data_IF_084051639007
#
_entry.id   IF_084051639007
#
_cell.length_a   1.000
_cell.length_b   1.000
_cell.length_c   1.000
_cell.angle_alpha   90.00
_cell.angle_beta   90.00
_cell.angle_gamma   90.00
#
_symmetry.space_group_name_H-M   'P 1'
#
loop_
_entity.id
_entity.type
_entity.pdbx_description
1 polymer ?
#
# COMPACT_ATOMS: atom_id res chain seq x y z
N UNK A 1 14.86 -2.05 -7.92
CA UNK A 1 15.58 -1.14 -7.11
C UNK A 1 14.42 -0.55 -5.72
N UNK A 2 15.48 -0.97 -4.67
CA UNK A 2 14.33 -0.44 -3.43
C UNK A 2 14.13 0.46 -3.46
N UNK A 3 12.94 1.33 -2.93
CA UNK A 3 12.22 2.40 -2.39
C UNK A 3 13.27 3.18 -1.90
N UNK A 4 13.53 4.87 -1.98
CA UNK A 4 14.27 5.42 -2.07
C UNK A 4 14.20 5.65 -0.77
N UNK A 5 13.20 5.25 -0.35
CA UNK A 5 12.95 5.68 1.35
C UNK A 5 13.52 4.25 2.13
N UNK A 6 14.13 4.58 3.32
CA UNK A 6 14.68 3.61 3.92
C UNK A 6 13.59 3.22 5.52
N UNK A 7 12.22 3.52 4.78
CA UNK A 7 11.31 3.35 5.76
C UNK A 7 10.03 2.78 5.15
N UNK A 8 9.97 2.69 3.96
CA UNK A 8 9.12 2.02 2.85
C UNK A 8 9.76 1.01 2.06
N UNK A 9 9.10 -0.03 2.34
CA UNK A 9 9.31 -1.50 1.37
C UNK A 9 8.31 -1.65 0.21
N UNK A 10 8.52 -1.87 -1.04
CA UNK A 10 7.66 -2.68 -1.52
C UNK A 10 7.93 -3.48 -1.86
N UNK A 11 6.76 -4.95 -1.68
CA UNK A 11 6.96 -6.51 -2.03
C UNK A 11 6.94 -6.23 -3.80
N UNK A 12 7.35 -7.36 -4.64
CA UNK A 12 7.55 -7.67 -5.08
C UNK A 12 5.97 -8.00 -5.97
N UNK A 13 5.24 -8.33 -5.35
CA UNK A 13 3.14 -8.41 -5.45
C UNK A 13 3.27 -6.87 -5.58
N UNK A 14 3.46 -6.20 -4.72
CA UNK A 14 3.95 -4.78 -5.21
C UNK A 14 3.56 -3.97 -6.11
N UNK A 15 4.81 -4.43 -6.35
CA UNK A 15 5.42 -3.87 -7.16
C UNK A 15 4.71 -4.22 -8.85
N UNK A 16 4.39 -5.36 -8.75
CA UNK A 16 3.51 -5.57 -10.05
C UNK A 16 2.23 -5.47 -9.99
N UNK A 17 1.55 -5.19 -8.89
CA UNK A 17 0.48 -3.92 -8.80
C UNK A 17 0.66 -2.76 -9.02
N UNK A 18 1.53 -2.36 -9.05
CA UNK A 18 1.84 -0.90 -9.87
C UNK A 18 2.46 -0.75 -10.62
N UNK A 19 2.98 -1.34 -11.50
CA UNK A 19 3.37 -1.38 -12.99
C UNK A 19 2.08 -1.98 -14.11
N UNK A 20 0.95 -2.52 -13.46
CA UNK A 20 -0.06 -2.75 -14.46
C UNK A 20 -1.09 -1.58 -14.12
N UNK A 21 -0.79 -0.34 -12.96
CA UNK A 21 -1.47 0.68 -13.04
C UNK A 21 -0.97 1.93 -14.76
N UNK A 22 -1.90 2.86 -14.80
CA UNK A 22 -1.99 3.47 -16.35
C UNK A 22 -0.73 4.46 -15.49
N UNK A 23 -0.24 5.19 -15.90
CA UNK A 23 1.14 6.17 -15.52
C UNK A 23 0.28 6.61 -14.38
N UNK A 24 -0.48 7.46 -15.17
CA UNK A 24 -0.87 8.58 -14.19
C UNK A 24 -1.28 8.10 -12.89
N UNK A 25 -2.46 7.14 -12.67
CA UNK A 25 -2.31 6.31 -11.69
C UNK A 25 -1.38 6.10 -11.07
N UNK A 26 0.14 5.33 -11.14
CA UNK A 26 1.04 4.84 -10.78
C UNK A 26 2.14 6.00 -10.29
N UNK A 27 1.97 7.63 -10.70
CA UNK A 27 2.16 8.13 -10.36
C UNK A 27 1.71 8.79 -8.85
N UNK A 28 0.14 8.84 -8.96
CA UNK A 28 -0.50 8.82 -7.71
C UNK A 28 -0.43 8.31 -6.43
N UNK A 29 -0.05 6.79 -6.84
CA UNK A 29 -0.01 5.92 -6.01
C UNK A 29 1.21 6.35 -4.99
N UNK A 30 2.36 6.30 -5.80
CA UNK A 30 3.54 6.46 -5.25
C UNK A 30 4.20 7.64 -4.55
N UNK A 31 2.67 8.66 -5.01
CA UNK A 31 2.79 10.19 -3.85
C UNK A 31 2.64 9.87 -2.82
N UNK A 32 1.23 8.81 -3.06
CA UNK A 32 0.48 8.74 -1.84
C UNK A 32 1.49 7.69 -0.48
N UNK A 33 2.54 6.85 -1.14
CA UNK A 33 3.50 5.98 -0.49
C UNK A 33 4.44 6.88 0.11
N UNK A 34 5.01 7.55 -0.64
CA UNK A 34 6.41 8.79 -0.18
C UNK A 34 5.91 9.48 0.95
N UNK A 35 4.36 10.11 0.87
CA UNK A 35 4.00 11.30 1.33
C UNK A 35 3.05 10.87 2.69
N UNK A 36 1.81 10.35 2.46
CA UNK A 36 0.75 10.39 3.42
C UNK A 36 0.92 9.43 4.24
N UNK A 37 1.46 8.28 3.66
CA UNK A 37 1.26 6.89 3.85
C UNK A 37 2.59 6.61 4.71
N UNK A 38 3.78 7.22 4.42
CA UNK A 38 4.92 7.16 5.47
C UNK A 38 4.84 8.17 6.74
N UNK A 39 3.88 9.41 6.27
CA UNK A 39 3.58 10.65 7.54
C UNK A 39 2.89 9.74 8.38
N UNK A 40 1.94 8.92 7.94
CA UNK A 40 1.03 8.39 9.13
C UNK A 40 0.35 7.62 8.84
N UNK A 41 1.03 6.74 8.91
CA UNK A 41 0.14 4.97 8.28
C UNK A 41 -0.71 4.79 9.06
N UNK A 42 -0.92 4.92 10.49
CA UNK A 42 -1.87 4.71 11.17
C UNK A 42 -3.31 5.08 10.57
N UNK A 43 -3.21 6.56 10.24
CA UNK A 43 -4.01 7.29 9.72
C UNK A 43 -4.78 7.08 9.11
N UNK A 44 -4.20 6.71 7.77
CA UNK A 44 -4.45 7.17 6.01
C UNK A 44 -5.26 5.92 6.06
N UNK A 45 -5.02 4.56 7.12
CA UNK A 45 -5.72 3.60 6.21
C UNK A 45 -6.17 2.88 7.79
N UNK A 46 -6.85 1.28 7.87
CA UNK A 46 -7.87 1.20 8.61
C UNK A 46 -7.12 -0.95 8.95
N UNK A 47 -6.86 -1.18 9.95
CA UNK A 47 -6.45 -2.34 10.42
C UNK A 47 -7.07 -3.18 9.48
N UNK A 48 -7.19 -4.32 9.34
CA UNK A 48 -7.77 -5.61 8.63
C UNK A 48 -7.78 -6.72 9.28
N UNK A 49 -8.37 -7.78 9.68
CA UNK A 49 -9.17 -8.60 10.74
C UNK A 49 -8.90 -10.17 10.33
N UNK A 50 -9.06 -10.67 11.30
CA UNK A 50 -8.85 -12.31 11.26
C UNK A 50 -7.76 -12.43 11.13
N UNK A 51 -7.11 -13.43 9.29
CA UNK A 51 -6.27 -13.68 9.26
C UNK A 51 -5.56 -12.94 8.56
N UNK A 52 -6.03 -11.57 8.18
CA UNK A 52 -4.97 -10.28 7.70
C UNK A 52 -4.69 -9.58 8.77
N UNK A 53 -5.15 -9.92 10.08
CA UNK A 53 -4.49 -9.19 11.29
C UNK A 53 -3.14 -8.75 11.20
N UNK A 54 -3.04 -7.77 11.63
CA UNK A 54 -1.13 -7.02 11.54
C UNK A 54 -0.74 -6.31 10.12
N UNK A 55 -2.52 -6.45 9.67
CA UNK A 55 -1.80 -5.87 8.00
C UNK A 55 -3.17 -4.03 8.36
N UNK A 56 -2.84 -3.18 7.15
CA UNK A 56 -3.67 -2.51 6.88
C UNK A 56 -4.03 -2.05 5.72
N UNK A 57 -5.15 -1.58 5.26
CA UNK A 57 -5.76 -1.00 4.07
C UNK A 57 -6.01 0.22 4.13
N UNK A 58 -5.34 0.87 3.04
CA UNK A 58 -5.66 2.39 2.45
C UNK A 58 -6.25 2.85 1.05
N UNK A 59 -6.81 3.54 1.07
CA UNK A 59 -7.50 3.19 -0.47
C UNK A 59 -7.37 4.57 -1.10
N UNK A 60 -6.35 4.88 -2.31
CA UNK A 60 -6.31 6.28 -2.75
C UNK A 60 -6.98 6.09 -4.60
N UNK A 61 -8.36 6.77 -4.41
CA UNK A 61 -9.05 6.80 -5.44
C UNK A 61 -9.42 5.49 -5.68
N UNK A 62 -9.48 5.19 -7.15
CA UNK A 62 -10.00 3.50 -7.02
C UNK A 62 -9.19 2.15 -6.71
N UNK A 63 -8.04 2.72 -6.33
CA UNK A 63 -7.07 1.99 -6.03
C UNK A 63 -7.11 1.38 -4.42
N UNK A 64 -6.52 0.50 -3.78
CA UNK A 64 -6.79 0.21 -2.60
C UNK A 64 -4.84 -0.76 -2.21
N UNK A 65 -4.22 -0.31 -1.12
CA UNK A 65 -2.89 -0.15 -0.93
C UNK A 65 -3.07 -1.19 0.27
N UNK A 66 -2.61 -2.19 0.72
CA UNK A 66 -2.65 -3.38 1.57
C UNK A 66 -0.95 -2.78 2.36
N UNK A 67 -1.04 -2.43 3.42
CA UNK A 67 0.21 -2.65 4.11
C UNK A 67 0.90 -3.33 5.66
N UNK A 68 1.83 -3.74 5.80
CA UNK A 68 2.01 -3.54 7.37
C UNK A 68 3.21 -2.55 7.54
N UNK A 69 2.40 -2.46 9.57
CA UNK A 69 3.63 -1.10 10.24
C UNK A 69 4.40 -2.48 10.99
N UNK A 70 5.87 -2.08 10.78
CA UNK A 70 6.91 -3.04 12.22
C UNK A 70 7.01 -1.88 12.98
N UNK A 71 6.90 -2.10 14.20
CA UNK A 71 7.76 -1.07 15.48
C UNK A 71 8.72 -1.89 15.84
N UNK A 72 9.67 -1.08 16.77
CA UNK A 72 9.58 0.10 16.76
C UNK A 72 9.85 1.21 15.85
N UNK A 73 11.01 0.77 15.09
CA UNK A 73 11.41 1.53 13.77
C UNK A 73 10.03 1.89 12.98
N UNK A 74 9.24 1.94 12.51
CA UNK A 74 7.83 1.79 11.86
C UNK A 74 8.42 2.14 10.29
N UNK A 75 8.87 0.60 9.71
CA UNK A 75 8.84 0.42 8.85
C UNK A 75 7.77 -0.08 8.27
N UNK A 76 7.04 0.50 6.68
CA UNK A 76 5.58 0.51 5.84
C UNK A 76 5.89 -0.29 5.10
N UNK A 77 5.75 -1.18 5.11
CA UNK A 77 5.95 -2.55 4.03
C UNK A 77 4.83 -2.78 3.23
N UNK A 78 4.96 -2.89 1.63
CA UNK A 78 3.27 -2.45 1.16
C UNK A 78 3.69 -3.91 0.61
N UNK A 79 2.15 -4.59 0.54
CA UNK A 79 1.53 -6.15 0.00
C UNK A 79 1.02 -5.85 -0.84
N UNK A 80 0.38 -5.16 -1.15
CA UNK A 80 -0.48 -5.31 -2.26
C UNK A 80 -0.73 -3.92 -2.30
N UNK A 81 -0.55 -3.67 -4.20
CA UNK A 81 -1.69 -2.78 -4.61
C UNK A 81 -2.57 -3.29 -5.78
N UNK A 82 -3.85 -3.09 -5.57
CA UNK A 82 -5.32 -3.38 -6.19
C UNK A 82 -5.85 -2.39 -6.30
N UNK A 83 -6.73 -2.68 -7.83
CA UNK A 83 -8.16 -1.90 -8.06
C UNK A 83 -8.91 -2.40 -7.29
N UNK A 84 -9.75 -1.44 -6.95
CA UNK A 84 -10.61 -1.98 -5.52
C UNK A 84 -12.02 -2.61 -6.17
N UNK A 85 -11.97 -2.52 -7.62
CA UNK A 85 -13.39 -3.01 -8.14
C UNK A 85 -12.90 -4.81 -8.29
N UNK A 86 -11.35 -4.51 -8.58
CA UNK A 86 -10.97 -6.05 -8.94
C UNK A 86 -11.11 -7.21 -7.64
N UNK A 87 -11.06 -6.17 -6.29
CA UNK A 87 -11.13 -7.14 -5.14
C UNK A 87 -12.47 -7.29 -4.94
N UNK A 88 -13.41 -6.71 -5.13
CA UNK A 88 -15.05 -6.70 -4.98
C UNK A 88 -15.56 -7.99 -5.75
N UNK A 89 -14.69 -7.95 -7.00
CA UNK A 89 -15.73 -8.82 -8.57
C UNK A 89 -15.04 -10.13 -8.59
N UNK A 90 -14.00 -10.50 -7.27
CA UNK A 90 -13.62 -11.82 -7.04
C UNK A 90 -14.92 -12.09 -5.72
N UNK A 91 -14.58 -11.12 -5.06
CA UNK A 91 -15.86 -11.60 -3.57
C UNK A 91 -16.71 -12.47 -3.85
#
# INVERSE_FOLDING_TARGET
MPAANDRLLVTPPAQRGLDHLPAAAAVAVVKFLLGDLLREPRRVGKPLRAELSGTWSARRGPYRVVYSIDEPAVLVTVLRIDHCADVYRRG
#
